data_IF_429405676285
#
_entry.id   IF_429405676285
#
_cell.length_a   1.000
_cell.length_b   1.000
_cell.length_c   1.000
_cell.angle_alpha   90.00
_cell.angle_beta   90.00
_cell.angle_gamma   90.00
#
_symmetry.space_group_name_H-M   'P 1'
#
loop_
_entity.id
_entity.type
_entity.pdbx_description
1 polymer ?
#
# COMPACT_ATOMS: atom_id res chain seq x y z
N UNK A 1 -2.87 21.47 8.61
CA UNK A 1 -4.05 20.74 8.27
C UNK A 1 -5.14 20.73 9.56
N UNK A 2 -6.26 21.30 8.20
CA UNK A 2 -7.48 21.66 9.28
C UNK A 2 -8.77 20.44 10.02
N UNK A 3 -8.26 20.12 10.98
CA UNK A 3 -9.24 19.44 11.55
C UNK A 3 -10.46 19.54 10.87
N UNK A 4 -11.43 20.59 10.68
CA UNK A 4 -12.35 21.24 11.01
C UNK A 4 -13.13 20.75 9.29
N UNK A 5 -12.31 20.26 8.76
CA UNK A 5 -12.56 20.03 7.44
C UNK A 5 -12.75 18.45 6.66
N UNK A 6 -12.56 17.39 7.65
CA UNK A 6 -11.80 16.35 7.80
C UNK A 6 -13.34 15.66 6.99
N UNK A 7 -13.21 14.75 5.78
CA UNK A 7 -14.44 14.29 5.38
C UNK A 7 -14.91 12.89 6.34
N UNK A 8 -13.89 12.23 7.05
CA UNK A 8 -14.20 11.45 7.32
C UNK A 8 -14.22 11.81 8.91
N UNK A 9 -15.83 11.18 9.83
CA UNK A 9 -15.54 10.70 10.87
C UNK A 9 -14.65 9.98 11.70
N UNK A 10 -13.63 11.10 13.17
CA UNK A 10 -12.52 10.25 13.18
C UNK A 10 -12.80 9.86 14.56
N UNK A 11 -13.24 8.66 14.75
CA UNK A 11 -13.29 7.67 15.57
C UNK A 11 -12.38 6.81 15.68
N UNK A 12 -11.94 5.88 16.90
CA UNK A 12 -11.31 4.95 16.72
C UNK A 12 -12.09 3.66 16.11
N UNK A 13 -11.14 2.84 15.20
CA UNK A 13 -11.60 1.83 14.35
C UNK A 13 -10.56 0.76 14.49
N UNK A 14 -11.86 -0.38 13.99
CA UNK A 14 -11.03 -1.53 13.72
C UNK A 14 -10.52 -1.77 12.76
N UNK A 15 -9.65 -2.94 12.57
CA UNK A 15 -8.63 -3.10 11.38
C UNK A 15 -9.65 -3.69 10.19
N UNK A 16 -10.44 -4.10 10.31
CA UNK A 16 -11.55 -4.60 9.66
C UNK A 16 -12.56 -3.38 9.14
N UNK A 17 -12.63 -2.14 9.76
CA UNK A 17 -13.39 -0.87 9.59
C UNK A 17 -12.05 -0.15 8.65
N UNK A 18 -10.87 -0.15 8.72
CA UNK A 18 -9.84 0.56 8.15
C UNK A 18 -10.03 -0.22 6.85
N UNK A 19 -9.85 -1.15 6.68
CA UNK A 19 -9.90 -2.36 5.70
C UNK A 19 -11.31 -1.49 4.58
N UNK A 20 -12.58 -1.60 4.81
CA UNK A 20 -13.57 -1.36 4.61
C UNK A 20 -13.63 -0.21 3.95
N UNK A 21 -13.37 0.94 4.86
CA UNK A 21 -13.12 2.20 4.37
C UNK A 21 -12.14 2.37 3.02
N UNK A 22 -10.78 1.86 2.83
CA UNK A 22 -10.34 1.41 1.81
C UNK A 22 -10.91 1.08 0.90
N UNK A 23 -11.94 0.01 0.74
CA UNK A 23 -12.35 -0.68 -0.46
C UNK A 23 -12.72 0.13 -0.85
N UNK A 24 -14.37 1.24 0.10
CA UNK A 24 -15.10 1.96 -0.43
C UNK A 24 -14.13 3.21 -0.82
N UNK A 25 -13.31 3.97 -0.26
CA UNK A 25 -12.52 4.51 -0.83
C UNK A 25 -11.70 4.38 -2.14
N UNK A 26 -11.29 3.26 -2.49
CA UNK A 26 -10.63 2.94 -3.80
C UNK A 26 -11.26 2.75 -4.71
N UNK A 27 -12.96 2.23 -4.50
CA UNK A 27 -14.06 1.95 -5.51
C UNK A 27 -14.75 3.21 -5.68
N UNK A 28 -14.57 4.34 -5.01
CA UNK A 28 -15.18 5.40 -5.44
C UNK A 28 -14.07 6.51 -6.31
N UNK A 29 -12.60 6.05 -6.01
CA UNK A 29 -11.64 6.81 -6.54
C UNK A 29 -10.93 6.13 -8.17
N UNK A 30 -11.34 4.94 -8.08
CA UNK A 30 -10.43 4.11 -8.61
C UNK A 30 -10.76 4.63 -10.40
N UNK A 31 -11.17 5.80 -10.71
CA UNK A 31 -10.68 6.10 -12.07
C UNK A 31 -9.38 6.98 -12.11
N UNK A 32 -9.21 7.13 -10.92
CA UNK A 32 -7.71 8.08 -10.51
C UNK A 32 -6.53 7.16 -10.03
N UNK A 33 -6.70 6.18 -9.41
CA UNK A 33 -6.40 5.15 -8.97
C UNK A 33 -5.50 4.38 -9.90
N UNK A 34 -6.38 3.46 -10.84
CA UNK A 34 -6.25 2.62 -11.46
C UNK A 34 -4.96 3.30 -12.86
N UNK A 35 -5.32 4.60 -12.90
CA UNK A 35 -3.96 5.35 -13.97
C UNK A 35 -2.78 5.40 -12.87
N UNK A 36 -2.95 5.89 -11.71
CA UNK A 36 -1.37 5.90 -11.26
C UNK A 36 -0.85 4.59 -11.07
N UNK A 37 -2.00 3.40 -10.78
CA UNK A 37 -1.22 1.73 -11.16
C UNK A 37 -0.32 1.82 -12.16
N UNK A 38 -1.12 2.18 -13.49
CA UNK A 38 -0.76 2.05 -14.29
C UNK A 38 0.45 2.68 -15.14
N UNK A 39 1.16 3.97 -14.19
CA UNK A 39 1.83 5.07 -14.80
C UNK A 39 3.09 3.66 -14.00
N UNK A 40 3.30 3.87 -13.02
CA UNK A 40 4.34 3.04 -11.89
C UNK A 40 4.46 1.18 -12.19
N UNK A 41 3.57 0.73 -12.63
CA UNK A 41 3.28 -0.45 -12.94
C UNK A 41 3.93 -0.71 -14.30
N UNK A 42 3.15 0.09 -15.01
CA UNK A 42 3.38 -0.09 -16.73
C UNK A 42 5.05 -0.71 -17.03
N UNK A 43 6.35 -0.36 -16.35
CA UNK A 43 7.16 -0.28 -16.89
C UNK A 43 8.09 -1.55 -15.63
N UNK A 44 7.76 -1.73 -14.90
CA UNK A 44 8.10 -3.01 -14.21
C UNK A 44 7.76 -4.33 -14.69
N UNK A 45 6.22 -4.26 -15.06
CA UNK A 45 5.59 -5.09 -15.55
C UNK A 45 5.94 -5.75 -17.01
N UNK A 46 6.27 -4.76 -17.51
CA UNK A 46 7.23 -4.84 -19.23
C UNK A 46 8.50 -5.56 -18.93
N UNK A 47 9.50 -5.22 -18.20
CA UNK A 47 10.44 -4.92 -17.76
C UNK A 47 10.42 -7.05 -17.52
N UNK A 48 9.56 -7.15 -16.77
CA UNK A 48 9.53 -8.37 -15.70
C UNK A 48 8.60 -9.59 -17.23
N UNK A 49 8.54 -9.28 -18.06
CA UNK A 49 7.76 -9.82 -19.33
C UNK A 49 8.66 -9.79 -20.05
N UNK A 50 9.81 -9.19 -20.18
CA UNK A 50 10.97 -8.75 -21.48
C UNK A 50 12.43 -9.45 -20.70
N UNK A 51 12.20 -9.54 -19.23
CA UNK A 51 13.28 -10.59 -18.46
C UNK A 51 12.82 -11.95 -18.32
N UNK A 52 11.72 -12.26 -18.64
CA UNK A 52 11.31 -14.07 -18.66
C UNK A 52 12.06 -14.53 -20.05
N UNK A 53 11.78 -13.61 -21.26
CA UNK A 53 12.94 -14.31 -22.14
C UNK A 53 14.42 -14.89 -22.11
N UNK A 54 14.94 -14.36 -20.77
CA UNK A 54 16.30 -14.64 -20.12
C UNK A 54 16.23 -15.24 -18.89
N UNK A 55 15.24 -15.86 -18.73
CA UNK A 55 14.80 -16.42 -16.91
C UNK A 55 15.09 -15.52 -16.47
N UNK A 56 14.80 -14.68 -16.09
CA UNK A 56 14.81 -13.53 -15.14
C UNK A 56 13.38 -12.82 -14.88
N UNK A 57 12.69 -13.39 -15.33
CA UNK A 57 11.33 -13.04 -14.89
C UNK A 57 10.53 -12.24 -13.94
N UNK A 58 10.65 -13.06 -13.56
CA UNK A 58 9.85 -13.01 -11.82
C UNK A 58 10.82 -11.82 -10.56
N UNK A 59 12.41 -12.44 -10.76
CA UNK A 59 13.56 -11.79 -10.29
C UNK A 59 13.35 -10.09 -10.65
N UNK A 60 13.12 -9.87 -11.73
CA UNK A 60 13.09 -8.09 -12.46
C UNK A 60 12.10 -7.53 -12.32
N UNK A 61 10.97 -8.03 -11.87
CA UNK A 61 9.88 -7.63 -11.78
C UNK A 61 9.60 -7.76 -10.36
N UNK A 62 10.07 -8.80 -9.23
CA UNK A 62 10.16 -8.37 -8.02
C UNK A 62 10.99 -7.13 -7.50
N UNK A 63 12.58 -7.01 -8.18
CA UNK A 63 13.39 -6.20 -7.78
C UNK A 63 12.14 -4.75 -8.04
N UNK A 64 12.02 -4.23 -9.14
CA UNK A 64 11.22 -2.73 -10.08
C UNK A 64 10.30 -3.18 -8.88
N UNK A 65 9.33 -4.11 -8.66
CA UNK A 65 7.96 -3.76 -7.63
C UNK A 65 9.10 -3.02 -6.50
N UNK A 66 9.66 -3.88 -5.93
CA UNK A 66 10.56 -3.62 -4.05
C UNK A 66 10.61 -2.21 -4.35
N UNK A 67 11.83 -1.85 -5.23
CA UNK A 67 11.83 -0.15 -5.12
C UNK A 67 11.27 0.71 -5.80
N UNK A 68 9.69 0.65 -6.49
CA UNK A 68 8.89 1.31 -7.57
C UNK A 68 7.35 1.81 -6.42
N UNK A 69 7.29 0.58 -6.45
CA UNK A 69 5.92 0.22 -5.75
C UNK A 69 5.82 1.43 -4.04
N UNK A 70 6.60 1.87 -3.57
CA UNK A 70 6.85 2.57 -2.30
C UNK A 70 6.46 3.98 -3.00
N UNK A 71 6.83 4.41 -4.33
CA UNK A 71 6.54 5.70 -4.92
C UNK A 71 5.01 6.02 -5.10
N UNK A 72 4.58 5.22 -5.91
CA UNK A 72 3.25 4.44 -5.94
C UNK A 72 2.35 4.86 -4.66
N UNK A 73 2.92 3.99 -3.63
CA UNK A 73 1.94 3.92 -2.11
C UNK A 73 1.92 5.41 -1.36
N UNK A 74 3.51 6.27 -1.93
CA UNK A 74 3.40 7.87 -1.59
C UNK A 74 2.57 8.40 -2.06
N UNK A 75 2.69 8.37 -3.73
CA UNK A 75 1.73 9.34 -4.09
C UNK A 75 0.16 8.59 -3.60
N UNK A 76 -0.47 7.55 -3.42
CA UNK A 76 -1.88 7.58 -3.33
C UNK A 76 -2.00 7.78 -2.04
N UNK A 77 -1.05 7.75 -0.75
CA UNK A 77 -0.99 8.20 0.71
C UNK A 77 -1.27 10.01 0.29
N UNK A 78 -0.43 10.76 -0.06
CA UNK A 78 -0.61 11.74 -0.85
C UNK A 78 -2.48 12.51 -0.98
N UNK A 79 -2.46 11.53 -2.15
CA UNK A 79 -3.92 11.79 -2.86
C UNK A 79 -4.99 11.59 -1.98
N UNK A 80 -4.89 10.76 -0.88
CA UNK A 80 -5.62 9.97 -0.12
C UNK A 80 -5.96 11.25 1.29
N UNK A 81 -4.94 11.46 1.58
CA UNK A 81 -4.84 12.76 2.76
C UNK A 81 -5.00 14.02 2.42
N UNK A 82 -5.25 14.60 1.41
CA UNK A 82 -5.68 15.48 0.72
C UNK A 82 -7.00 15.19 0.35
N UNK A 83 -7.86 14.31 0.25
CA UNK A 83 -8.86 13.88 0.12
C UNK A 83 -9.85 14.03 1.23
N UNK A 84 -8.82 13.32 2.41
CA UNK A 84 -9.42 13.39 4.05
C UNK A 84 -9.87 14.54 4.60
N UNK A 85 -8.76 15.53 4.10
CA UNK A 85 -8.64 16.98 4.89
C UNK A 85 -9.37 17.73 3.40
N UNK A 86 -10.36 17.48 2.83
CA UNK A 86 -11.26 18.16 2.36
C UNK A 86 -10.89 18.81 1.27
N UNK A 87 -10.06 18.34 0.61
CA UNK A 87 -9.48 19.13 -0.76
C UNK A 87 -9.97 17.58 -1.72
N UNK A 88 -10.19 18.31 -3.29
CA UNK A 88 -10.42 17.35 -3.89
C UNK A 88 -8.97 16.14 -4.38
N UNK A 89 -9.09 14.65 -4.27
CA UNK A 89 -8.29 13.82 -4.95
C UNK A 89 -7.63 13.93 -6.41
N UNK A 90 -6.37 14.85 -6.76
CA UNK A 90 -6.56 14.91 -8.17
C UNK A 90 -5.07 14.13 -8.05
N UNK A 91 -4.80 13.27 -9.46
CA UNK A 91 -3.91 12.74 -9.97
C UNK A 91 -2.47 13.76 -10.14
N UNK A 92 -2.79 14.77 -10.72
CA UNK A 92 -1.70 15.80 -10.95
C UNK A 92 -1.14 16.70 -9.38
N UNK A 93 -1.96 17.09 -8.33
CA UNK A 93 -1.73 17.34 -6.85
C UNK A 93 -0.95 16.36 -6.49
N UNK A 94 -1.27 15.24 -6.58
CA UNK A 94 -0.65 13.69 -5.71
C UNK A 94 0.49 13.73 -6.37
N UNK A 95 1.01 13.43 -7.50
CA UNK A 95 2.01 13.46 -8.04
C UNK A 95 3.04 14.07 -7.95
N UNK A 96 3.14 15.71 -8.00
CA UNK A 96 3.61 17.07 -7.75
C UNK A 96 3.55 16.83 -6.37
N UNK A 97 2.86 16.54 -5.42
CA UNK A 97 3.41 16.55 -3.96
C UNK A 97 4.17 15.11 -3.64
N UNK A 98 4.14 14.27 -4.14
CA UNK A 98 5.55 13.12 -4.30
C UNK A 98 6.63 13.57 -4.91
N UNK A 99 6.95 14.45 -5.93
CA UNK A 99 7.44 14.87 -6.77
C UNK A 99 8.62 15.79 -5.87
N UNK A 100 7.82 16.77 -5.26
CA UNK A 100 8.37 17.34 -4.31
C UNK A 100 9.58 16.91 -2.87
N UNK A 101 8.81 15.81 -2.52
CA UNK A 101 9.41 15.16 -1.76
C UNK A 101 10.20 13.68 -2.02
N UNK A 102 10.62 13.94 -3.57
CA UNK A 102 10.67 13.05 -3.98
C UNK A 102 12.48 12.34 -3.60
N UNK A 103 13.44 13.81 -3.35
CA UNK A 103 14.89 13.31 -2.92
C UNK A 103 14.82 12.61 -1.47
N UNK A 104 13.87 13.21 -0.60
CA UNK A 104 13.82 12.36 0.88
C UNK A 104 13.03 10.86 0.89
N UNK A 105 12.04 10.43 -0.21
CA UNK A 105 11.31 9.36 -0.61
C UNK A 105 12.37 8.69 -1.20
N UNK A 106 13.46 8.84 -1.72
CA UNK A 106 13.99 8.37 -2.90
C UNK A 106 15.56 7.41 -1.63
N UNK A 107 15.89 8.40 -0.59
CA UNK A 107 16.69 7.67 -0.09
C UNK A 107 15.91 7.49 0.77
N UNK A 108 15.14 7.61 1.47
CA UNK A 108 14.31 6.64 2.98
C UNK A 108 13.45 5.36 2.83
N UNK A 109 13.09 5.21 1.41
CA UNK A 109 12.05 4.49 1.71
C UNK A 109 12.62 3.11 0.86
N UNK A 110 13.29 2.95 -0.13
CA UNK A 110 14.06 2.08 -0.49
C UNK A 110 14.86 1.14 0.98
N UNK A 111 15.69 2.31 1.30
CA UNK A 111 16.49 1.95 2.38
C UNK A 111 15.74 1.54 3.86
N UNK A 112 14.85 1.78 4.05
CA UNK A 112 13.91 1.13 4.87
C UNK A 112 13.23 -0.15 4.47
N UNK A 113 13.02 -0.12 3.08
CA UNK A 113 12.65 -1.49 2.57
C UNK A 113 13.81 -2.67 2.69
N UNK A 114 15.04 -1.95 2.20
CA UNK A 114 16.41 -3.03 2.37
C UNK A 114 16.81 -3.44 3.47
N UNK A 115 16.49 -2.65 4.75
CA UNK A 115 16.94 -2.78 6.06
C UNK A 115 15.76 -4.00 6.55
N UNK A 116 14.93 -4.10 5.73
CA UNK A 116 14.00 -5.35 6.78
C UNK A 116 13.66 -6.46 5.77
N UNK A 117 14.37 -5.87 4.45
CA UNK A 117 14.30 -7.05 3.77
C UNK A 117 15.62 -7.96 3.58
N UNK A 118 16.64 -7.53 4.38
CA UNK A 118 17.86 -8.23 4.91
C UNK A 118 17.89 -8.90 6.14
N UNK A 119 17.48 -8.03 7.12
CA UNK A 119 17.40 -8.26 8.25
C UNK A 119 15.77 -9.35 8.30
N UNK A 120 15.12 -9.33 7.74
CA UNK A 120 14.00 -10.45 7.67
C UNK A 120 14.06 -11.67 6.92
N UNK A 121 15.27 -12.03 5.72
CA UNK A 121 15.67 -12.84 5.05
C UNK A 121 17.04 -13.38 5.80
N UNK A 122 17.65 -12.99 6.59
CA UNK A 122 18.75 -13.82 7.60
C UNK A 122 18.03 -14.28 8.47
N UNK A 123 16.79 -13.83 9.45
CA UNK A 123 15.72 -14.74 10.51
C UNK A 123 14.74 -15.55 9.56
N UNK A 124 15.10 -16.18 8.29
CA UNK A 124 13.72 -16.88 7.83
C UNK A 124 12.49 -15.89 7.88
N UNK A 125 12.75 -14.69 7.70
CA UNK A 125 10.86 -14.25 7.56
C UNK A 125 10.58 -13.81 8.89
N UNK A 126 10.87 -14.06 10.42
CA UNK A 126 10.33 -14.04 11.04
C UNK A 126 10.42 -12.85 11.98
N UNK A 127 11.76 -11.67 11.39
CA UNK A 127 11.26 -10.65 11.84
C UNK A 127 10.64 -9.31 10.75
N UNK A 128 10.53 -10.15 9.48
CA UNK A 128 10.30 -9.13 8.78
C UNK A 128 8.64 -8.66 8.74
N UNK A 129 7.63 -9.31 9.23
CA UNK A 129 6.69 -8.34 9.82
C UNK A 129 6.90 -7.40 10.71
N UNK A 130 7.52 -7.39 12.21
CA UNK A 130 7.54 -6.34 12.94
C UNK A 130 8.47 -5.44 12.17
N UNK A 131 9.53 -5.34 11.80
CA UNK A 131 10.15 -4.68 10.75
C UNK A 131 9.74 -3.96 10.01
N UNK A 132 8.81 -4.42 8.78
CA UNK A 132 7.98 -3.85 8.11
C UNK A 132 6.67 -2.97 8.81
N UNK A 133 6.11 -3.40 9.58
CA UNK A 133 5.49 -2.71 10.54
C UNK A 133 6.37 -1.48 11.40
N UNK A 134 7.26 -1.75 12.07
CA UNK A 134 7.82 -0.33 12.55
C UNK A 134 8.25 0.74 11.38
N UNK A 135 8.41 0.49 10.40
CA UNK A 135 8.88 1.26 9.32
C UNK A 135 7.37 1.45 8.15
N UNK A 136 6.58 1.04 8.19
CA UNK A 136 5.38 1.22 7.36
C UNK A 136 4.01 2.27 7.11
N UNK A 137 4.23 2.75 8.67
CA UNK A 137 4.31 4.46 8.62
C UNK A 137 4.86 5.32 7.98
N UNK A 138 6.22 5.04 7.37
CA UNK A 138 7.03 6.10 6.96
C UNK A 138 6.68 7.11 6.48
N UNK A 139 5.75 6.50 4.85
CA UNK A 139 5.57 7.08 4.07
C UNK A 139 4.53 8.24 4.50
N UNK A 140 3.70 7.83 5.21
CA UNK A 140 2.53 9.08 5.77
C UNK A 140 3.50 10.07 6.52
N UNK A 141 4.22 9.88 7.37
CA UNK A 141 4.90 10.60 7.85
C UNK A 141 5.78 11.27 7.14
N UNK A 142 6.48 11.31 6.27
CA UNK A 142 7.10 11.91 5.08
C UNK A 142 6.48 12.79 4.33
N UNK A 143 5.26 12.52 3.70
CA UNK A 143 4.31 13.08 3.15
C UNK A 143 3.60 13.84 3.92
N UNK A 144 2.71 13.55 4.81
CA UNK A 144 1.68 14.24 5.63
C UNK A 144 2.47 15.15 6.58
N UNK A 145 2.82 14.70 7.71
CA UNK A 145 3.50 15.51 8.58
C UNK A 145 4.89 16.32 8.03
N UNK A 146 5.87 15.72 6.94
CA UNK A 146 6.54 16.61 6.34
C UNK A 146 7.83 16.63 6.96
N UNK A 147 7.86 15.79 7.80
CA UNK A 147 8.99 15.82 8.55
C UNK A 147 10.38 14.54 7.93
N UNK A 148 11.75 15.33 8.24
CA UNK A 148 12.59 14.48 7.37
C UNK A 148 13.96 13.95 8.59
N UNK A 149 14.57 12.99 7.90
CA UNK A 149 15.78 12.38 8.64
C UNK A 149 15.32 11.56 10.10
N UNK A 150 16.15 11.93 11.13
CA UNK A 150 16.04 11.39 12.09
C UNK A 150 14.47 11.76 13.23
N UNK A 151 13.73 12.77 13.08
CA UNK A 151 12.59 13.52 13.20
C UNK A 151 11.31 12.41 12.72
N UNK A 152 11.32 12.05 11.41
CA UNK A 152 10.49 11.22 11.05
C UNK A 152 10.38 9.28 11.90
N UNK A 153 11.91 9.13 12.01
CA UNK A 153 11.82 8.04 12.98
C UNK A 153 11.80 8.26 14.36
N UNK A 154 11.99 9.15 14.69
CA UNK A 154 10.94 9.40 15.92
C UNK A 154 9.66 9.59 16.35
N UNK A 155 9.08 10.33 15.84
CA UNK A 155 7.78 10.41 15.08
C UNK A 155 7.29 8.93 15.22
N UNK A 156 7.79 8.34 14.53
CA UNK A 156 7.00 6.76 13.97
C UNK A 156 7.41 6.12 15.07
N UNK A 157 8.24 5.56 15.96
CA UNK A 157 8.53 5.36 17.39
C UNK A 157 7.65 5.93 18.24
N UNK A 158 7.23 7.33 18.37
CA UNK A 158 6.18 7.62 19.34
C UNK A 158 4.86 6.94 19.18
N UNK A 159 4.54 7.50 17.87
CA UNK A 159 3.04 6.46 17.05
C UNK A 159 2.76 4.92 18.01
N UNK A 160 4.10 4.24 17.70
CA UNK A 160 3.81 2.80 17.53
C UNK A 160 4.14 2.01 19.36
N UNK A 161 5.33 3.02 20.08
CA UNK A 161 5.56 3.09 21.20
C UNK A 161 4.22 2.17 22.06
N UNK A 162 3.12 2.19 22.51
CA UNK A 162 2.18 1.84 23.15
C UNK A 162 1.24 0.72 22.63
N UNK A 163 1.15 0.53 21.12
CA UNK A 163 0.51 -0.21 20.33
C UNK A 163 1.31 -0.71 19.29
N UNK A 164 2.49 -1.20 19.44
CA UNK A 164 3.81 -1.99 18.39
C UNK A 164 2.88 -3.26 18.46
N UNK A 165 2.55 -4.61 19.04
CA UNK A 165 1.73 -5.07 18.72
C UNK A 165 0.68 -5.36 18.34
N UNK A 166 -0.21 -4.17 18.12
CA UNK A 166 -1.58 -4.32 18.02
C UNK A 166 -1.14 -4.08 16.40
N UNK A 167 0.23 -3.00 15.76
CA UNK A 167 0.16 -2.46 14.87
C UNK A 167 0.91 -3.71 14.17
N UNK A 168 1.38 -4.91 14.32
CA UNK A 168 2.14 -5.82 13.79
C UNK A 168 0.63 -6.27 13.08
N UNK A 169 -0.50 -6.82 14.50
CA UNK A 169 -1.53 -7.55 13.80
C UNK A 169 -2.48 -6.74 12.68
N UNK A 170 -2.49 -5.71 12.88
CA UNK A 170 -3.02 -4.50 12.04
C UNK A 170 -2.79 -5.15 10.55
N UNK A 171 -0.82 -5.41 10.07
CA UNK A 171 -0.23 -5.53 9.06
C UNK A 171 -0.42 -6.75 8.82
N UNK A 172 -0.27 -8.17 9.20
CA UNK A 172 -0.44 -9.00 9.76
C UNK A 172 -2.07 -9.69 8.91
N UNK A 173 -3.29 -8.78 9.17
CA UNK A 173 -4.30 -8.87 8.50
C UNK A 173 -4.47 -7.93 7.30
N UNK A 174 -3.93 -6.98 7.58
CA UNK A 174 -3.97 -6.03 6.07
C UNK A 174 -3.08 -7.16 5.03
N UNK A 175 -2.00 -7.95 5.34
CA UNK A 175 -1.44 -8.51 4.47
C UNK A 175 -1.99 -9.84 3.85
N UNK A 176 -2.37 -10.39 4.91
CA UNK A 176 -3.26 -11.23 4.84
C UNK A 176 -4.70 -11.10 3.30
N UNK A 177 -5.34 -9.95 3.72
CA UNK A 177 -6.52 -9.42 3.39
C UNK A 177 -6.23 -9.65 1.72
N UNK A 178 -4.86 -8.65 1.28
CA UNK A 178 -4.08 -8.25 0.27
C UNK A 178 -3.66 -9.27 -0.83
N UNK A 179 -3.08 -10.70 0.25
CA UNK A 179 -2.90 -11.50 -0.50
C UNK A 179 -4.47 -11.74 -1.10
N UNK A 180 -5.03 -13.01 -0.47
CA UNK A 180 -6.48 -13.29 -0.59
C UNK A 180 -7.11 -12.59 -2.26
N UNK A 181 -7.20 -11.05 -2.12
CA UNK A 181 -7.59 -10.47 -3.06
C UNK A 181 -6.62 -10.45 -4.18
N UNK A 182 -5.34 -10.26 -4.33
CA UNK A 182 -4.28 -10.73 -5.35
C UNK A 182 -4.79 -12.16 -5.90
N UNK A 183 -4.78 -13.39 -4.77
CA UNK A 183 -5.34 -14.68 -5.75
C UNK A 183 -6.23 -14.55 -6.03
N UNK A 184 -7.19 -13.80 -5.91
CA UNK A 184 -8.80 -13.53 -6.63
C UNK A 184 -9.02 -12.96 -7.74
N UNK A 185 -7.86 -12.16 -7.61
CA UNK A 185 -8.18 -11.35 -9.11
C UNK A 185 -7.36 -11.87 -9.80
N UNK A 186 -5.88 -12.68 -9.18
CA UNK A 186 -5.02 -13.61 -10.25
C UNK A 186 -6.06 -14.75 -11.43
N UNK A 187 -7.07 -15.42 -10.55
CA UNK A 187 -8.05 -16.21 -10.75
C UNK A 187 -8.82 -15.87 -11.23
N UNK A 188 -9.50 -14.43 -11.05
CA UNK A 188 -10.19 -13.63 -12.23
C UNK A 188 -9.57 -13.64 -13.61
N UNK A 189 -8.04 -13.16 -13.70
CA UNK A 189 -7.47 -13.13 -14.87
C UNK A 189 -7.46 -14.58 -15.68
N UNK A 190 -7.40 -15.48 -14.96
CA UNK A 190 -7.13 -16.92 -16.09
C UNK A 190 -8.87 -17.10 -16.23
N UNK A 191 -9.43 -17.06 -15.26
CA UNK A 191 -11.40 -17.18 -16.09
C UNK A 191 -11.29 -16.17 -17.03
N UNK A 192 -11.01 -14.87 -17.25
CA UNK A 192 -10.98 -13.83 -18.49
C UNK A 192 -10.70 -14.67 -19.63
N UNK A 193 -8.91 -14.93 -19.36
CA UNK A 193 -8.24 -15.86 -20.50
C UNK A 193 -9.08 -16.92 -21.00
N UNK A 194 -9.57 -17.99 -20.08
CA UNK A 194 -10.18 -19.15 -20.44
C UNK A 194 -11.70 -18.74 -21.24
N UNK A 195 -12.43 -17.87 -20.87
CA UNK A 195 -13.44 -17.35 -21.61
C UNK A 195 -12.64 -16.56 -22.76
N UNK A 196 -12.21 -16.15 -23.08
CA UNK A 196 -11.85 -15.66 -24.55
C UNK A 196 -10.96 -16.68 -25.10
N UNK A 197 -10.34 -17.27 -24.78
CA UNK A 197 -9.55 -18.64 -25.68
C UNK A 197 -9.80 -19.47 -25.28
N UNK A 198 -10.91 -20.15 -24.65
CA UNK A 198 -11.54 -20.98 -25.00
C UNK A 198 -10.96 -22.37 -23.76
N UNK A 199 -9.54 -21.96 -23.22
CA UNK A 199 -8.20 -22.67 -22.20
C UNK A 199 -8.01 -21.74 -21.18
N UNK A 200 -7.83 -22.51 -20.04
CA UNK A 200 -7.39 -21.92 -18.92
C UNK A 200 -5.54 -22.15 -19.22
N UNK A 201 -4.81 -20.85 -19.15
CA UNK A 201 -3.53 -20.45 -19.49
C UNK A 201 -2.85 -20.53 -18.26
N UNK A 202 -3.29 -19.48 -17.37
CA UNK A 202 -2.37 -19.23 -16.10
C UNK A 202 -2.59 -20.43 -15.43
N UNK A 203 -3.53 -21.23 -14.84
CA UNK A 203 -3.93 -22.35 -13.78
C UNK A 203 -3.35 -22.98 -14.21
N UNK A 204 -3.39 -23.81 -15.48
CA UNK A 204 -2.79 -24.84 -16.03
C UNK A 204 -1.66 -25.28 -15.92
N UNK A 205 -1.16 -23.91 -16.22
CA UNK A 205 0.83 -23.74 -16.44
C UNK A 205 1.20 -24.13 -14.84
N UNK A 206 0.13 -23.22 -13.91
CA UNK A 206 0.72 -23.27 -12.45
C UNK A 206 0.61 -25.01 -11.99
N UNK A 207 -0.67 -25.32 -12.49
CA UNK A 207 -0.97 -26.80 -12.12
C UNK A 207 0.35 -27.95 -12.69
N UNK A 208 0.12 -27.74 -13.29
CA UNK A 208 1.35 -28.76 -14.15
C UNK A 208 3.09 -28.40 -13.38
N UNK A 209 3.90 -27.18 -13.34
CA UNK A 209 4.93 -26.78 -13.05
C UNK A 209 4.59 -27.30 -11.32
N UNK A 210 3.69 -27.49 -10.66
CA UNK A 210 3.53 -27.59 -9.41
C UNK A 210 3.50 -29.21 -9.26
N UNK A 211 3.06 -30.11 -10.29
CA UNK A 211 3.37 -31.34 -10.65
C UNK A 211 4.50 -31.75 -10.55
N UNK A 212 5.37 -30.83 -11.54
CA UNK A 212 6.55 -31.27 -11.98
C UNK A 212 7.54 -30.87 -11.30
N UNK A 213 7.56 -30.19 -9.70
CA UNK A 213 8.25 -29.64 -8.96
C UNK A 213 9.25 -28.17 -9.74
N UNK A 214 8.60 -27.71 -10.28
CA UNK A 214 9.02 -26.82 -11.84
C UNK A 214 8.89 -25.04 -11.51
N UNK A 215 8.45 -24.83 -10.22
CA UNK A 215 7.45 -23.56 -10.39
C UNK A 215 8.71 -22.73 -10.63
N UNK A 216 10.25 -22.97 -10.45
CA UNK A 216 10.71 -21.56 -10.27
C UNK A 216 11.23 -21.23 -11.77
N UNK A 217 11.23 -22.52 -12.69
CA UNK A 217 11.54 -22.33 -14.17
C UNK A 217 9.98 -21.20 -14.71
N UNK A 218 9.16 -22.10 -14.69
CA UNK A 218 7.86 -21.92 -15.09
C UNK A 218 7.80 -19.74 -14.44
N UNK A 219 7.95 -19.36 -13.33
CA UNK A 219 8.05 -18.00 -12.80
C UNK A 219 9.89 -17.01 -13.82
N UNK A 220 10.36 -17.88 -14.02
CA UNK A 220 11.58 -17.64 -14.26
C UNK A 220 11.54 -17.33 -15.99
N UNK A 221 10.90 -17.99 -16.71
CA UNK A 221 10.68 -18.36 -18.21
C UNK A 221 9.51 -17.60 -18.89
N UNK A 222 8.25 -18.01 -17.99
CA UNK A 222 6.78 -17.76 -18.89
C UNK A 222 6.22 -16.38 -18.26
N UNK A 223 6.56 -15.70 -19.94
CA UNK A 223 6.02 -14.02 -19.73
C UNK A 223 4.41 -13.65 -19.51
N UNK A 224 4.09 -14.49 -19.70
CA UNK A 224 2.08 -14.44 -19.43
C UNK A 224 2.15 -14.50 -17.56
N UNK A 225 2.47 -15.33 -17.75
CA UNK A 225 2.59 -15.87 -15.76
C UNK A 225 3.01 -14.47 -15.13
N UNK A 226 4.37 -13.92 -15.97
CA UNK A 226 4.83 -13.14 -14.91
C UNK A 226 4.16 -11.68 -15.13
N UNK A 227 3.61 -11.33 -16.73
CA UNK A 227 3.20 -10.12 -16.62
C UNK A 227 1.61 -10.15 -16.09
N UNK A 228 1.20 -11.60 -15.33
CA UNK A 228 -0.32 -11.43 -15.17
C UNK A 228 -0.27 -11.57 -13.58
N UNK A 229 0.76 -12.13 -12.63
CA UNK A 229 1.28 -12.14 -11.70
C UNK A 229 1.32 -10.33 -10.91
N UNK A 230 2.72 -9.74 -12.37
CA UNK A 230 2.82 -8.80 -11.90
C UNK A 230 1.82 -7.36 -11.48
N UNK A 231 1.00 -7.79 -12.96
CA UNK A 231 -0.09 -6.60 -13.21
C UNK A 231 -1.12 -6.93 -11.73
N UNK A 232 -1.26 -7.76 -11.47
CA UNK A 232 -1.92 -8.18 -10.07
C UNK A 232 -1.92 -7.50 -8.69
N UNK A 233 -0.16 -7.42 -8.16
CA UNK A 233 0.06 -6.83 -7.31
C UNK A 233 0.45 -5.46 -7.71
N UNK A 234 -0.05 -4.94 -8.88
CA UNK A 234 0.13 -3.70 -9.27
C UNK A 234 -1.09 -2.64 -8.88
N UNK A 235 -1.60 -3.59 -9.47
CA UNK A 235 -3.47 -3.70 -8.65
C UNK A 235 -4.09 -3.28 -7.73
N UNK A 236 -3.36 -4.32 -6.87
CA UNK A 236 -3.73 -4.55 -5.63
C UNK A 236 -3.35 -3.75 -4.65
N UNK A 237 -1.37 -3.45 -4.54
CA UNK A 237 -1.07 -2.41 -3.90
C UNK A 237 -1.82 -1.08 -3.35
N UNK A 238 -2.22 -0.29 -4.32
CA UNK A 238 -2.98 0.78 -3.67
C UNK A 238 -3.94 0.47 -2.37
N UNK A 239 -4.46 -0.69 -2.97
CA UNK A 239 -5.62 -1.28 -1.99
C UNK A 239 -5.04 -1.31 -0.62
N UNK A 240 -3.89 -2.09 -0.33
CA UNK A 240 -3.18 -2.37 0.70
C UNK A 240 -2.40 -1.00 1.20
N UNK A 241 -2.10 -0.30 0.64
CA UNK A 241 -1.44 1.12 0.72
C UNK A 241 -2.61 2.08 1.70
N UNK A 242 -3.98 2.10 1.06
CA UNK A 242 -5.07 2.69 1.38
C UNK A 242 -5.44 2.53 3.09
N UNK A 243 -5.73 0.59 3.33
CA UNK A 243 -5.88 0.54 4.11
C UNK A 243 -4.69 0.37 5.31
N UNK A 244 -3.69 0.66 4.80
CA UNK A 244 -2.42 0.64 5.80
C UNK A 244 -2.73 2.25 6.36
N UNK A 245 -2.93 3.10 5.36
CA UNK A 245 -2.83 4.73 5.83
C UNK A 245 -4.52 4.80 6.44
N UNK A 246 -5.41 4.23 6.63
CA UNK A 246 -6.56 4.28 7.93
C UNK A 246 -5.89 4.18 9.18
N UNK A 247 -5.23 2.94 8.82
CA UNK A 247 -4.84 2.66 10.49
C UNK A 247 -3.95 3.75 11.25
N UNK A 248 -3.20 4.29 10.05
CA UNK A 248 -2.20 5.42 10.39
C UNK A 248 -2.84 6.58 10.84
N UNK A 249 -4.45 6.79 10.29
CA UNK A 249 -5.24 7.93 10.79
C UNK A 249 -5.48 7.25 11.87
N UNK A 250 -5.98 5.97 12.05
CA UNK A 250 -6.74 5.62 13.17
C UNK A 250 -5.59 5.35 14.93
N UNK A 251 -4.67 5.42 14.38
CA UNK A 251 -3.32 5.34 15.10
C UNK A 251 -3.09 6.78 15.97
N UNK A 252 -3.59 7.83 15.06
CA UNK A 252 -3.51 8.98 15.42
C UNK A 252 -4.47 9.56 16.28
N UNK A 253 -5.91 9.40 15.66
CA UNK A 253 -6.81 9.69 16.46
C UNK A 253 -6.65 8.95 18.06
N UNK A 254 -6.43 7.92 17.88
CA UNK A 254 -6.18 7.45 19.15
C UNK A 254 -4.95 8.04 20.31
N UNK A 255 -3.60 8.48 19.62
CA UNK A 255 -2.94 8.67 20.31
C UNK A 255 -3.24 10.43 20.73
N UNK A 256 -3.54 11.07 19.84
CA UNK A 256 -3.30 12.32 19.57
C UNK A 256 -4.97 13.25 20.11
N UNK A 257 -5.60 12.25 20.73
CA UNK A 257 -7.44 12.65 21.30
C UNK A 257 -7.67 13.53 20.33
N UNK A 258 -7.72 13.36 18.87
CA UNK A 258 -8.63 14.03 17.97
C UNK A 258 -10.23 14.25 18.28
N UNK A 259 -10.47 13.18 18.34
CA UNK A 259 -11.99 12.56 18.80
C UNK A 259 -11.99 13.99 19.79
N UNK A 260 -11.51 13.77 21.14
CA UNK A 260 -12.04 14.72 22.23
C UNK A 260 -11.78 15.76 21.75
N UNK A 261 -10.53 16.46 20.90
CA UNK A 261 -10.50 18.01 20.85
C UNK A 261 -11.79 17.94 19.49
N UNK A 262 -12.93 17.31 18.38
CA UNK A 262 -13.38 17.88 17.58
C UNK A 262 -14.45 17.94 18.61
N UNK A 263 -14.85 16.88 19.73
CA UNK A 263 -16.26 16.90 20.66
C UNK A 263 -16.19 18.62 21.13
N UNK A 264 -15.30 18.51 21.86
CA UNK A 264 -14.85 20.10 22.40
C UNK A 264 -15.21 21.54 22.04
N UNK A 265 -14.65 21.07 20.38
CA UNK A 265 -14.40 22.31 19.87
C UNK A 265 -16.22 22.35 18.60
N UNK A 266 -16.72 21.12 18.54
CA UNK A 266 -18.40 21.24 18.37
C UNK A 266 -18.99 21.91 19.26
N UNK A 267 -18.67 21.46 20.93
CA UNK A 267 -19.34 21.91 21.96
C UNK A 267 -19.30 23.12 22.20
N UNK A 268 -18.23 23.94 22.57
CA UNK A 268 -17.59 25.04 21.79
C UNK A 268 -18.20 26.21 21.03
N UNK A 269 -18.78 25.60 19.53
CA UNK A 269 -19.08 26.63 18.67
C UNK A 269 -20.79 26.48 19.04
N UNK A 270 -21.92 25.20 19.69
CA UNK A 270 -22.76 25.30 19.94
C UNK A 270 -23.25 26.18 21.11
N UNK A 271 -22.51 26.83 22.26
CA UNK A 271 -22.18 27.19 23.58
C UNK A 271 -22.59 28.50 22.70
N UNK A 272 -21.13 28.99 21.55
CA UNK A 272 -21.03 30.37 21.45
C UNK A 272 -22.50 30.78 20.44
N UNK A 273 -23.18 30.13 19.73
CA UNK A 273 -24.71 30.00 19.07
C UNK A 273 -25.47 30.16 19.77
N UNK A 274 -25.56 29.91 21.02
CA UNK A 274 -26.43 29.68 22.09
C UNK A 274 -26.87 31.26 22.73
N UNK A 275 -25.60 31.59 22.89
CA UNK A 275 -25.19 33.01 23.21
C UNK A 275 -25.82 34.46 21.99
#
# INVERSE_FOLDING_TARGET
>A
MKLEEATLELEPRSVGACIDIAILFYRRHIRKILPLSLIFGAVPVTFGVLGAANGHGWLLSGLLFFFVSPFLGATVVAGAGHHVFGEEFTIRRALLHTYRRLPVLLLWLPAARFVYALIGSMCLGLLSVPLATRYGFLSEVLILEQLRGSRALKRLEEILRNSFLEACGRYTTILAFTFCVGVTLFLLFDLGAQFLFATPILMAKVSWAVAAEDIANLLAYDPLLVGALSATWWLVYPLARLAWFFCYLDARVRKEGWDVEIELRVEARRLSHAR
#
